data_IF_988254784103
#
_entry.id   IF_988254784103
#
_cell.length_a   1.000
_cell.length_b   1.000
_cell.length_c   1.000
_cell.angle_alpha   90.00
_cell.angle_beta   90.00
_cell.angle_gamma   90.00
#
_symmetry.space_group_name_H-M   'P 1'
#
loop_
_entity.id
_entity.type
_entity.pdbx_description
1 polymer ?
#
# COMPACT_ATOMS: atom_id res chain seq x y z
N UNK A 1 69.68 -61.05 24.37
CA UNK A 1 70.19 -59.47 24.67
C UNK A 1 69.53 -59.09 24.33
N UNK A 2 68.20 -58.42 24.97
CA UNK A 2 66.65 -57.45 24.43
C UNK A 2 67.45 -56.70 24.52
N UNK A 3 66.54 -55.76 23.24
CA UNK A 3 66.62 -54.45 22.79
C UNK A 3 65.60 -54.40 22.99
N UNK A 4 64.88 -53.15 23.60
CA UNK A 4 62.79 -53.05 23.25
C UNK A 4 63.22 -51.53 22.52
N UNK A 5 62.47 -51.28 21.42
CA UNK A 5 61.80 -50.15 20.98
C UNK A 5 60.29 -50.15 20.56
N UNK A 6 59.53 -49.15 21.51
CA UNK A 6 58.49 -49.04 21.25
C UNK A 6 58.28 -47.22 20.73
N UNK A 7 58.12 -47.15 19.74
CA UNK A 7 57.16 -45.97 18.87
C UNK A 7 56.19 -45.66 19.07
N UNK A 8 55.73 -44.71 19.69
CA UNK A 8 54.97 -43.50 20.05
C UNK A 8 53.77 -43.85 18.80
N UNK A 9 51.99 -43.89 19.38
CA UNK A 9 50.80 -43.66 18.60
C UNK A 9 50.67 -42.13 18.33
N UNK A 10 50.96 -41.48 17.36
CA UNK A 10 50.61 -40.74 16.96
C UNK A 10 49.10 -40.37 16.20
N UNK A 11 48.12 -39.46 17.27
CA UNK A 11 47.26 -39.66 16.90
C UNK A 11 47.10 -38.30 16.12
N UNK A 12 47.08 -38.54 14.72
CA UNK A 12 46.82 -36.76 13.85
C UNK A 12 45.43 -36.27 14.06
N UNK A 13 44.68 -35.68 14.89
CA UNK A 13 44.08 -35.06 15.21
C UNK A 13 44.06 -33.78 14.02
N UNK A 14 43.02 -33.99 12.86
CA UNK A 14 42.88 -33.30 11.59
C UNK A 14 41.64 -32.57 12.06
N UNK A 15 41.97 -31.19 12.14
CA UNK A 15 40.95 -30.22 12.30
C UNK A 15 39.80 -30.27 11.22
N UNK A 16 38.35 -30.49 11.78
CA UNK A 16 37.64 -29.79 11.34
C UNK A 16 37.26 -28.72 10.00
N UNK A 17 37.90 -27.77 9.30
CA UNK A 17 37.81 -26.65 8.79
C UNK A 17 36.26 -26.52 8.74
N UNK A 18 35.63 -25.63 9.57
CA UNK A 18 33.98 -25.15 9.60
C UNK A 18 34.10 -23.70 8.28
N UNK A 19 33.77 -23.46 7.27
CA UNK A 19 34.21 -22.88 6.12
C UNK A 19 32.66 -22.01 6.45
N UNK A 20 32.40 -21.19 7.71
CA UNK A 20 31.07 -20.43 7.84
C UNK A 20 31.35 -19.27 6.85
N UNK A 21 30.96 -19.38 5.35
CA UNK A 21 30.56 -17.89 4.60
C UNK A 21 29.74 -17.17 5.49
N UNK A 22 30.11 -15.83 5.76
CA UNK A 22 29.19 -14.89 6.39
C UNK A 22 28.94 -14.16 4.84
N UNK A 23 27.77 -14.21 4.40
CA UNK A 23 27.44 -13.48 3.26
C UNK A 23 26.52 -12.18 3.45
N UNK A 24 27.46 -10.99 3.42
CA UNK A 24 26.78 -10.00 3.65
C UNK A 24 25.88 -9.67 2.72
N UNK A 25 24.78 -9.43 2.83
CA UNK A 25 23.75 -8.46 2.00
C UNK A 25 23.55 -7.82 2.21
N UNK A 26 23.81 -6.52 1.28
CA UNK A 26 23.45 -4.93 0.95
C UNK A 26 22.61 -5.01 0.52
N UNK A 27 21.60 -4.96 1.39
CA UNK A 27 20.37 -4.36 0.99
C UNK A 27 20.18 -2.39 0.51
N UNK A 28 20.16 -2.37 -1.11
CA UNK A 28 20.32 -0.94 -1.35
C UNK A 28 18.73 -1.08 -1.23
N UNK A 29 18.13 0.06 -0.55
CA UNK A 29 16.64 0.30 -0.30
C UNK A 29 16.79 1.21 -1.65
N UNK A 30 15.82 0.69 -2.96
CA UNK A 30 15.48 1.35 -4.06
C UNK A 30 14.54 2.77 -3.19
N UNK A 31 14.49 3.33 -3.31
CA UNK A 31 13.84 4.81 -2.66
C UNK A 31 12.18 4.74 -3.49
N UNK A 32 11.39 4.75 -2.64
CA UNK A 32 10.05 5.29 -3.39
C UNK A 32 10.15 6.52 -4.12
N UNK A 33 9.77 6.89 -5.44
CA UNK A 33 10.61 7.83 -6.06
C UNK A 33 9.27 8.74 -5.51
N UNK A 34 9.65 9.82 -4.83
CA UNK A 34 9.12 10.85 -4.55
C UNK A 34 9.47 11.58 -5.72
N UNK A 35 8.69 11.82 -6.69
CA UNK A 35 8.56 12.39 -8.25
C UNK A 35 8.86 13.94 -7.71
N UNK A 36 9.65 14.60 -7.07
CA UNK A 36 9.57 16.04 -7.34
C UNK A 36 10.63 16.48 -8.97
N UNK A 37 9.30 16.44 -10.15
CA UNK A 37 9.87 17.73 -10.41
C UNK A 37 9.78 18.89 -10.67
N UNK A 38 11.57 19.04 -10.26
CA UNK A 38 12.08 20.40 -10.23
C UNK A 38 12.64 21.20 -11.39
N UNK A 39 11.84 22.62 -11.66
CA UNK A 39 11.85 23.49 -12.97
C UNK A 39 12.82 24.83 -12.13
N UNK A 40 13.77 25.20 -12.65
CA UNK A 40 14.73 26.45 -11.88
C UNK A 40 14.24 27.93 -12.92
N UNK A 41 13.56 28.47 -12.04
CA UNK A 41 13.23 30.19 -12.69
C UNK A 41 13.82 31.05 -11.73
N UNK A 42 13.98 32.20 -12.95
CA UNK A 42 15.39 33.10 -12.39
C UNK A 42 13.96 34.81 -11.89
N UNK A 43 12.92 34.12 -12.20
CA UNK A 43 11.65 35.41 -12.02
C UNK A 43 10.82 34.66 -11.53
N UNK A 44 10.34 34.56 -9.99
CA UNK A 44 9.19 33.41 -9.56
C UNK A 44 8.17 34.83 -9.74
N UNK A 45 8.49 35.92 -10.25
CA UNK A 45 7.20 36.86 -10.44
C UNK A 45 6.11 36.43 -11.71
N UNK A 46 6.43 35.29 -12.53
CA UNK A 46 5.46 34.94 -13.81
C UNK A 46 5.21 33.92 -12.98
N UNK A 47 5.58 33.33 -11.70
CA UNK A 47 4.37 32.03 -11.30
C UNK A 47 3.26 32.80 -10.45
N UNK A 48 1.98 32.37 -11.06
CA UNK A 48 0.57 33.03 -10.56
C UNK A 48 0.21 31.36 -9.20
N UNK A 49 1.62 32.00 -8.21
CA UNK A 49 1.24 30.69 -7.44
C UNK A 49 -0.32 30.42 -6.70
N UNK A 50 -0.63 31.79 -6.52
CA UNK A 50 -2.32 32.20 -5.90
C UNK A 50 -3.12 31.15 -6.81
N UNK A 51 -2.84 30.92 -7.75
CA UNK A 51 -4.09 30.36 -9.10
C UNK A 51 -3.83 28.94 -9.87
N UNK A 52 -2.12 28.43 -8.68
CA UNK A 52 -1.82 27.23 -9.44
C UNK A 52 -1.95 26.31 -8.42
N UNK A 53 -2.81 25.43 -8.87
CA UNK A 53 -3.43 24.20 -7.57
C UNK A 53 -2.15 23.05 -7.73
N UNK A 54 -1.72 22.59 -6.94
CA UNK A 54 -0.87 21.24 -6.90
C UNK A 54 0.93 21.76 -7.22
N UNK A 55 0.96 22.87 -7.27
CA UNK A 55 2.42 23.81 -7.08
C UNK A 55 2.68 24.61 -6.29
N UNK A 56 3.77 24.40 -5.64
CA UNK A 56 4.25 25.21 -4.30
C UNK A 56 5.80 25.68 -4.73
N UNK A 57 5.94 26.98 -4.68
CA UNK A 57 7.17 27.94 -4.79
C UNK A 57 7.99 27.72 -3.09
N UNK A 58 9.00 26.99 -3.23
CA UNK A 58 9.99 27.19 -2.37
C UNK A 58 11.47 26.67 -2.83
N UNK A 59 12.04 27.63 -2.37
CA UNK A 59 13.56 28.54 -2.50
C UNK A 59 13.67 28.63 -3.73
N UNK A 60 12.92 29.21 -4.44
CA UNK A 60 13.13 29.53 -6.03
C UNK A 60 12.78 28.54 -7.17
N UNK A 61 12.24 27.63 -6.60
CA UNK A 61 12.08 26.10 -7.40
C UNK A 61 10.30 26.34 -7.46
N UNK A 62 9.89 25.60 -8.25
CA UNK A 62 8.58 25.01 -8.97
C UNK A 62 8.18 23.66 -8.52
N UNK A 63 7.98 23.41 -6.92
CA UNK A 63 7.14 21.88 -6.65
C UNK A 63 6.18 21.42 -6.87
N UNK A 64 6.05 20.54 -7.67
CA UNK A 64 4.84 20.03 -7.88
C UNK A 64 4.83 19.10 -6.69
N UNK A 65 3.14 18.97 -6.04
CA UNK A 65 3.15 18.11 -4.83
C UNK A 65 2.51 16.56 -5.58
N UNK A 66 3.10 16.17 -6.14
CA UNK A 66 2.62 14.45 -6.14
C UNK A 66 1.92 14.06 -4.82
N UNK A 67 0.51 13.84 -4.84
CA UNK A 67 -0.24 13.33 -4.03
C UNK A 67 0.21 11.20 -3.99
N UNK A 68 0.99 11.34 -2.92
CA UNK A 68 1.63 9.87 -3.56
C UNK A 68 1.53 9.04 -2.45
N UNK A 69 0.77 9.18 -1.65
CA UNK A 69 0.30 8.62 -0.60
C UNK A 69 0.82 9.64 0.98
N UNK A 70 0.88 8.49 1.81
CA UNK A 70 1.90 8.83 3.37
C UNK A 70 2.89 8.24 3.65
N UNK A 71 2.96 7.43 3.17
CA UNK A 71 4.39 6.48 3.34
C UNK A 71 3.85 5.75 4.58
N UNK A 72 2.69 4.91 5.03
CA UNK A 72 1.84 4.64 6.05
C UNK A 72 2.71 2.86 6.01
N UNK A 73 2.80 2.33 5.36
CA UNK A 73 3.07 1.28 4.56
C UNK A 73 4.39 1.09 4.70
N UNK A 74 5.62 2.05 5.00
CA UNK A 74 6.91 1.53 5.15
C UNK A 74 7.82 1.53 3.90
N UNK A 75 8.95 0.99 3.85
CA UNK A 75 9.79 0.46 2.67
C UNK A 75 9.20 -0.48 2.61
N UNK A 76 9.48 -1.22 1.19
CA UNK A 76 9.09 -2.64 0.57
C UNK A 76 10.45 -2.95 -0.28
N UNK A 77 10.90 -4.35 -0.23
CA UNK A 77 11.86 -4.61 -1.43
C UNK A 77 11.21 -6.16 -1.86
N UNK A 78 10.97 -5.90 -3.18
CA UNK A 78 10.24 -6.36 -3.78
C UNK A 78 11.72 -7.91 -4.68
N UNK A 79 11.92 -8.64 -3.84
CA UNK A 79 12.67 -9.43 -4.69
C UNK A 79 12.03 -10.80 -6.11
N UNK A 80 10.89 -10.63 -6.01
CA UNK A 80 10.18 -11.40 -7.08
C UNK A 80 8.97 -10.71 -7.24
N UNK A 81 8.11 -11.86 -8.14
CA UNK A 81 6.58 -10.87 -8.55
C UNK A 81 5.78 -10.96 -7.45
N UNK A 82 5.08 -9.70 -7.43
CA UNK A 82 4.09 -10.05 -6.00
C UNK A 82 2.49 -9.25 -6.66
N UNK A 83 1.69 -10.30 -5.91
CA UNK A 83 0.51 -10.03 -6.41
C UNK A 83 -0.59 -9.37 -5.39
N UNK A 84 -1.06 -7.95 -5.49
CA UNK A 84 -0.72 -6.61 -4.10
C UNK A 84 -2.26 -7.81 -3.82
N UNK A 85 -3.12 -8.53 -4.75
CA UNK A 85 -4.39 -8.85 -4.12
C UNK A 85 -4.57 -10.08 -3.32
N UNK A 86 -3.38 -11.07 -3.32
CA UNK A 86 -3.32 -12.13 -2.58
C UNK A 86 -2.30 -12.23 -1.62
N UNK A 87 -1.38 -11.39 -1.83
CA UNK A 87 0.13 -11.78 -1.04
C UNK A 87 0.75 -10.18 -0.08
N UNK A 88 0.81 -10.90 0.94
CA UNK A 88 1.06 -9.91 2.29
C UNK A 88 2.43 -8.89 1.82
N UNK A 89 2.73 -8.05 1.55
CA UNK A 89 4.13 -7.37 0.96
C UNK A 89 4.63 -6.40 1.95
N UNK A 90 3.83 -5.43 2.47
CA UNK A 90 4.35 -4.59 3.30
C UNK A 90 4.50 -5.19 4.79
N UNK A 91 5.87 -4.88 5.55
CA UNK A 91 6.24 -5.43 7.12
C UNK A 91 4.87 -5.67 7.73
N UNK A 92 5.17 -6.64 8.86
CA UNK A 92 3.75 -6.43 9.03
C UNK A 92 2.48 -6.75 9.15
N UNK A 93 2.17 -7.05 7.63
CA UNK A 93 0.92 -7.91 7.48
C UNK A 93 0.66 -9.39 6.85
N UNK A 94 0.02 -9.88 7.58
CA UNK A 94 -0.72 -10.95 7.42
C UNK A 94 -1.60 -11.00 6.24
N UNK A 95 -2.41 -10.41 5.99
CA UNK A 95 -3.60 -10.31 4.86
C UNK A 95 -2.81 -9.58 3.67
N UNK A 96 -3.03 -9.82 2.47
CA UNK A 96 -2.81 -9.09 1.46
C UNK A 96 -2.77 -8.00 1.02
N UNK A 97 -1.98 -6.93 1.26
CA UNK A 97 -1.87 -5.55 0.42
C UNK A 97 -3.36 -4.51 0.13
N UNK A 98 -3.67 -5.28 -0.89
CA UNK A 98 -4.81 -4.51 -1.74
C UNK A 98 -5.88 -5.88 -1.84
N UNK A 99 -5.96 -6.09 -0.72
CA UNK A 99 -7.73 -6.25 -0.05
C UNK A 99 -8.74 -5.43 -0.96
N UNK A 100 -9.47 -6.55 -1.48
CA UNK A 100 -10.77 -5.89 -1.93
C UNK A 100 -11.62 -6.64 -1.26
N UNK A 101 -13.00 -6.14 -1.19
CA UNK A 101 -14.28 -6.37 -0.89
C UNK A 101 -15.39 -5.99 -1.42
N UNK A 102 -16.80 -6.69 -1.91
CA UNK A 102 -18.10 -5.81 -2.39
C UNK A 102 -18.92 -5.14 -1.15
N UNK A 103 -19.73 -4.58 -1.63
CA UNK A 103 -20.23 -3.50 -0.78
C UNK A 103 -21.56 -3.88 -0.75
N UNK A 104 -22.54 -3.92 0.16
CA UNK A 104 -23.71 -3.98 0.23
C UNK A 104 -24.33 -2.68 0.58
N UNK A 105 -24.27 -2.01 1.28
CA UNK A 105 -24.63 -0.82 2.07
C UNK A 105 -23.19 0.42 1.98
N UNK A 106 -24.02 1.65 2.03
CA UNK A 106 -23.32 2.96 2.15
C UNK A 106 -24.10 3.64 2.66
N UNK A 107 -23.36 4.42 4.35
CA UNK A 107 -23.95 5.29 4.93
C UNK A 107 -23.43 6.60 4.67
N UNK A 108 -23.60 7.85 5.79
CA UNK A 108 -23.25 8.91 5.50
C UNK A 108 -21.98 9.28 5.57
N UNK A 109 -20.72 8.40 6.26
CA UNK A 109 -19.30 7.83 6.45
C UNK A 109 -19.02 6.21 6.72
N UNK A 110 -20.07 5.60 5.89
CA UNK A 110 -19.48 4.49 5.96
C UNK A 110 -19.89 3.27 4.98
N UNK A 111 -18.91 2.38 4.85
CA UNK A 111 -18.97 1.71 3.70
C UNK A 111 -19.66 0.29 4.64
N UNK A 112 -20.47 -1.03 4.46
CA UNK A 112 -20.46 -2.36 4.67
C UNK A 112 -20.21 -3.55 3.60
N UNK A 113 -19.24 -4.02 3.88
CA UNK A 113 -18.84 -4.64 3.19
C UNK A 113 -19.48 -6.43 3.31
N UNK A 114 -19.78 -6.99 1.95
CA UNK A 114 -20.71 -8.28 2.13
C UNK A 114 -19.72 -9.43 3.10
N UNK A 115 -18.64 -9.31 3.64
CA UNK A 115 -18.06 -10.47 4.07
C UNK A 115 -16.94 -9.26 5.49
N UNK A 116 -17.06 -9.73 6.39
CA UNK A 116 -15.82 -9.24 7.38
C UNK A 116 -14.66 -8.98 6.52
N UNK A 117 -14.03 -7.95 6.50
CA UNK A 117 -13.07 -7.07 5.71
C UNK A 117 -11.85 -7.52 6.17
N UNK A 118 -11.04 -8.21 6.46
CA UNK A 118 -9.89 -8.77 6.69
C UNK A 118 -8.99 -8.18 6.11
N UNK A 119 -7.92 -7.52 6.87
CA UNK A 119 -6.74 -6.94 6.36
C UNK A 119 -7.47 -5.35 5.68
N UNK A 120 -8.45 -5.07 6.56
CA UNK A 120 -8.48 -3.20 6.27
C UNK A 120 -8.49 -3.00 7.60
N UNK A 121 -7.60 -2.22 8.13
CA UNK A 121 -7.97 -1.36 9.57
C UNK A 121 -7.97 -0.06 9.79
N UNK A 122 -8.16 0.81 10.95
CA UNK A 122 -7.99 2.05 11.35
C UNK A 122 -6.54 2.31 10.68
N UNK A 123 -6.88 3.28 9.98
CA UNK A 123 -5.22 4.24 9.52
C UNK A 123 -4.91 4.02 7.91
N UNK A 124 -5.74 2.29 7.73
CA UNK A 124 -5.73 2.32 6.24
C UNK A 124 -6.24 3.21 5.52
N UNK A 125 -5.54 3.53 4.07
CA UNK A 125 -6.66 3.95 2.98
C UNK A 125 -7.45 3.37 2.06
N UNK A 126 -8.40 3.54 1.97
CA UNK A 126 -9.02 2.75 0.82
C UNK A 126 -9.72 2.99 -0.62
N UNK A 127 -9.90 2.80 -1.43
CA UNK A 127 -10.34 3.01 -2.90
C UNK A 127 -12.10 2.82 -2.65
N UNK A 128 -13.11 3.54 -2.23
CA UNK A 128 -14.37 2.86 -2.51
C UNK A 128 -14.31 3.39 -4.34
N UNK A 129 -15.09 2.40 -4.89
CA UNK A 129 -15.33 2.51 -6.12
C UNK A 129 -16.65 1.54 -6.81
N UNK A 130 -17.77 2.44 -7.55
CA UNK A 130 -18.37 1.35 -8.31
C UNK A 130 -17.81 1.31 -9.84
N UNK A 131 -17.71 -0.25 -9.99
CA UNK A 131 -16.84 -0.81 -11.26
C UNK A 131 -17.83 -0.90 -12.73
N UNK A 132 -19.39 -1.05 -12.34
CA UNK A 132 -20.31 -1.75 -13.15
C UNK A 132 -21.47 -1.35 -12.52
N UNK A 133 -22.58 -0.95 -13.38
CA UNK A 133 -23.93 -0.72 -12.93
C UNK A 133 -24.99 -1.52 -14.41
N UNK A 134 -26.03 -1.77 -13.85
CA UNK A 134 -26.81 -2.73 -14.60
C UNK A 134 -27.31 -1.83 -15.93
N UNK A 135 -27.52 -2.27 -16.68
CA UNK A 135 -28.32 -1.79 -18.14
C UNK A 135 -28.93 -0.61 -18.22
N UNK A 136 -29.61 -0.79 -16.85
CA UNK A 136 -30.66 0.93 -16.84
C UNK A 136 -29.89 1.72 -16.07
N UNK A 137 -28.97 0.98 -15.16
CA UNK A 137 -28.71 2.31 -14.14
C UNK A 137 -26.95 1.95 -13.80
N UNK A 138 -26.48 2.21 -15.11
CA UNK A 138 -24.70 2.64 -15.43
C UNK A 138 -24.58 4.22 -15.05
N UNK A 139 -25.11 5.12 -14.87
CA UNK A 139 -24.77 6.28 -14.73
C UNK A 139 -23.42 6.78 -13.81
N UNK A 140 -23.82 5.84 -12.82
CA UNK A 140 -22.45 6.25 -11.49
C UNK A 140 -21.23 5.19 -11.83
N UNK A 141 -21.33 4.52 -12.80
CA UNK A 141 -20.23 3.66 -12.94
C UNK A 141 -18.78 4.34 -12.91
N UNK A 142 -18.02 3.90 -12.53
CA UNK A 142 -16.42 4.71 -12.38
C UNK A 142 -16.74 5.63 -11.48
N UNK A 143 -17.46 6.35 -10.27
CA UNK A 143 -17.45 6.97 -9.15
C UNK A 143 -16.76 6.07 -8.50
N UNK A 144 -15.79 6.88 -7.81
CA UNK A 144 -14.31 6.39 -6.68
C UNK A 144 -14.20 7.53 -5.91
N UNK A 145 -13.70 7.14 -4.69
CA UNK A 145 -13.20 8.18 -4.09
C UNK A 145 -11.99 7.24 -2.87
N UNK A 146 -11.19 8.09 -2.81
CA UNK A 146 -10.10 7.74 -1.47
C UNK A 146 -10.45 8.06 -0.15
N UNK A 147 -10.39 7.51 0.82
CA UNK A 147 -11.03 7.65 2.15
C UNK A 147 -10.00 6.82 3.05
N UNK A 148 -9.76 7.47 4.23
CA UNK A 148 -9.18 6.78 5.67
C UNK A 148 -10.24 6.35 6.30
N UNK A 149 -9.36 5.09 6.54
CA UNK A 149 -10.40 4.24 7.75
C UNK A 149 -10.35 4.66 9.35
N UNK A 150 -10.96 5.26 9.69
CA UNK A 150 -11.50 5.80 11.47
C UNK A 150 -11.29 4.00 12.14
N UNK A 151 -12.54 3.68 11.71
CA UNK A 151 -12.62 1.65 12.61
C UNK A 151 -13.30 1.06 11.73
N UNK A 152 -13.13 -0.34 11.48
CA UNK A 152 -13.84 -1.50 11.49
C UNK A 152 -14.39 -2.25 12.38
N UNK A 153 -15.70 -2.55 12.25
CA UNK A 153 -16.54 -2.92 13.19
C UNK A 153 -17.46 -4.21 12.40
N UNK A 154 -17.40 -5.69 12.62
CA UNK A 154 -17.88 -6.75 12.03
C UNK A 154 -17.42 -6.22 10.32
N UNK A 155 -18.71 -6.00 9.40
CA UNK A 155 -18.32 -5.85 8.20
C UNK A 155 -18.64 -4.72 7.97
N UNK A 156 -18.55 -3.25 8.87
CA UNK A 156 -19.10 -1.88 8.71
C UNK A 156 -17.55 -0.92 9.11
N UNK A 157 -16.98 -0.97 7.94
CA UNK A 157 -15.78 0.19 7.54
C UNK A 157 -16.53 1.38 8.11
N UNK A 158 -16.03 2.25 8.83
CA UNK A 158 -16.32 3.93 9.20
C UNK A 158 -14.66 4.69 8.80
N UNK A 159 -15.05 5.72 8.17
CA UNK A 159 -14.49 6.50 7.33
C UNK A 159 -14.45 7.60 8.22
N UNK A 160 -13.19 8.42 8.06
CA UNK A 160 -12.98 9.50 8.72
C UNK A 160 -13.08 10.77 8.40
N UNK A 161 -13.83 10.93 6.85
CA UNK A 161 -14.84 11.80 6.38
C UNK A 161 -16.22 11.36 5.78
N UNK A 162 -16.97 11.93 5.36
CA UNK A 162 -18.58 11.61 4.81
C UNK A 162 -18.31 11.42 3.24
N UNK A 163 -18.78 10.64 2.69
CA UNK A 163 -18.32 9.85 1.18
C UNK A 163 -19.65 10.70 0.86
N UNK A 164 -18.81 11.36 -0.56
CA UNK A 164 -19.19 12.59 -1.82
C UNK A 164 -20.21 12.33 -2.39
N UNK A 165 -19.60 11.35 -3.05
CA UNK A 165 -20.11 10.57 -4.38
C UNK A 165 -21.44 9.67 -4.01
N UNK A 166 -22.16 9.18 -5.36
CA UNK A 166 -23.53 8.69 -5.12
C UNK A 166 -22.95 7.23 -6.02
N UNK A 167 -23.22 6.10 -5.48
CA UNK A 167 -22.78 4.84 -5.89
C UNK A 167 -23.93 3.79 -6.38
N UNK A 168 -24.85 4.27 -5.95
CA UNK A 168 -25.99 3.67 -6.16
C UNK A 168 -26.84 3.85 -7.32
N UNK A 169 -27.62 2.67 -7.54
CA UNK A 169 -28.69 2.97 -9.19
C UNK A 169 -29.30 3.79 -9.07
N UNK A 170 -29.61 4.87 -8.46
CA UNK A 170 -30.32 6.21 -8.34
C UNK A 170 -29.52 7.67 -8.63
N UNK A 171 -30.14 8.66 -7.91
CA UNK A 171 -29.70 9.75 -6.95
C UNK A 171 -29.05 9.85 -5.69
N UNK A 172 -29.28 8.48 -5.37
CA UNK A 172 -28.56 8.46 -4.10
C UNK A 172 -27.81 6.89 -3.56
N UNK A 173 -26.98 6.34 -2.73
CA UNK A 173 -26.63 5.63 -2.09
C UNK A 173 -27.80 4.24 -1.22
N UNK A 174 -29.20 4.85 -0.90
CA UNK A 174 -30.26 4.34 -0.46
C UNK A 174 -30.57 2.65 -1.46
N UNK A 175 -30.05 2.30 -2.75
CA UNK A 175 -30.47 1.44 -3.24
C UNK A 175 -29.15 0.96 -4.19
N UNK A 176 -28.43 -0.33 -3.75
CA UNK A 176 -26.89 -0.81 -4.31
C UNK A 176 -27.46 -1.48 -5.62
N UNK A 177 -28.78 -2.10 -5.31
CA UNK A 177 -29.30 -3.03 -6.22
C UNK A 177 -28.60 -3.04 -7.86
N UNK A 178 -28.15 -3.59 -8.64
CA UNK A 178 -27.47 -3.73 -9.81
C UNK A 178 -26.27 -3.34 -10.09
N UNK A 179 -25.33 -2.63 -8.83
CA UNK A 179 -24.18 -2.02 -8.92
C UNK A 179 -23.36 -3.03 -8.06
N UNK A 180 -22.02 -3.19 -9.12
CA UNK A 180 -20.90 -3.86 -8.40
C UNK A 180 -20.12 -3.03 -8.01
N UNK A 181 -20.23 -2.49 -6.62
CA UNK A 181 -19.45 -1.55 -6.17
C UNK A 181 -18.20 -2.58 -4.65
N UNK A 182 -16.83 -1.77 -4.98
CA UNK A 182 -15.74 -2.66 -4.19
C UNK A 182 -15.19 -1.27 -3.51
N UNK A 183 -14.99 -1.92 -2.14
CA UNK A 183 -14.19 -1.27 -1.13
C UNK A 183 -12.47 -2.22 -1.18
N UNK A 184 -11.28 -1.72 -1.65
CA UNK A 184 -10.06 -2.06 -1.87
C UNK A 184 -8.99 -1.29 -1.20
N UNK A 185 -8.32 -1.90 -0.25
CA UNK A 185 -7.07 -1.34 0.60
C UNK A 185 -5.92 -0.63 -0.34
N UNK A 186 -5.95 0.64 -0.34
CA UNK A 186 -4.59 1.67 -0.76
C UNK A 186 -3.60 1.35 -0.44
N UNK A 187 -2.19 0.55 -0.52
CA UNK A 187 -1.04 0.41 0.17
C UNK A 187 -0.25 1.99 -0.24
N UNK A 188 -0.09 2.42 1.23
CA UNK A 188 0.83 3.18 0.40
C UNK A 188 2.46 2.93 1.20
N UNK A 189 3.28 2.83 0.08
CA UNK A 189 4.66 1.94 0.62
C UNK A 189 6.20 3.37 0.00
N UNK A 190 6.78 3.49 0.65
CA UNK A 190 7.79 4.46 0.67
C UNK A 190 9.29 4.09 0.14
#
# INVERSE_FOLDING_TARGET
>A
MKLSIKPKKLLLKLPIFIFTIFFLLFETAFPAIAGTATDTYTDVSKINDAASVNYTTESGALKMGFGTGDGADGPITLSANKNINTDPIAPGRTSADGVNYAVSAIGTNTATATTAPAGIAAGDEVLLINLQGDATNSGNAGNYEFLNVQSVSVNTITFSSNVQKIYGATTSNSTLTGQKIAVQRVPNYT
#
